data_IF_407557972230
#
_entry.id   IF_407557972230
#
_cell.length_a   1.000
_cell.length_b   1.000
_cell.length_c   1.000
_cell.angle_alpha   90.00
_cell.angle_beta   90.00
_cell.angle_gamma   90.00
#
_symmetry.space_group_name_H-M   'P 1'
#
loop_
_entity.id
_entity.type
_entity.pdbx_description
1 polymer ?
#
# COMPACT_ATOMS: atom_id res chain seq x y z
N UNK A 1 19.39 -21.75 0.09
CA UNK A 1 18.46 -22.02 -0.72
C UNK A 1 17.38 -22.55 -0.76
N UNK A 2 16.81 -23.57 -0.03
CA UNK A 2 15.30 -24.01 -0.16
C UNK A 2 14.48 -22.86 0.68
N UNK A 3 14.63 -21.72 1.18
CA UNK A 3 13.41 -20.89 2.03
C UNK A 3 13.25 -19.98 0.64
N UNK A 4 13.94 -19.63 -0.13
CA UNK A 4 14.22 -18.69 -0.63
C UNK A 4 13.19 -19.15 -2.21
N UNK A 5 12.87 -20.02 -2.19
CA UNK A 5 12.22 -20.75 -3.33
C UNK A 5 10.82 -21.03 -2.74
N UNK A 6 10.77 -21.54 -1.83
CA UNK A 6 9.45 -21.81 -0.96
C UNK A 6 8.72 -20.06 -0.92
N UNK A 7 9.51 -19.29 -0.72
CA UNK A 7 9.03 -17.69 -0.10
C UNK A 7 8.73 -17.21 -1.54
N UNK A 8 9.56 -17.39 -2.68
CA UNK A 8 9.52 -17.13 -4.28
C UNK A 8 7.95 -17.84 -4.47
N UNK A 9 7.10 -18.97 -4.48
CA UNK A 9 6.79 -19.99 -4.80
C UNK A 9 4.99 -19.24 -4.43
N UNK A 10 5.44 -19.18 -3.03
CA UNK A 10 4.19 -18.27 -1.98
C UNK A 10 3.74 -17.10 -2.31
N UNK A 11 4.81 -16.13 -2.73
CA UNK A 11 4.52 -15.03 -3.48
C UNK A 11 3.53 -14.74 -4.88
N UNK A 12 4.14 -15.52 -5.57
CA UNK A 12 3.83 -15.93 -7.07
C UNK A 12 1.92 -16.31 -6.83
N UNK A 13 1.78 -17.32 -5.62
CA UNK A 13 0.50 -18.21 -5.91
C UNK A 13 -0.30 -16.58 -5.04
N UNK A 14 0.19 -16.12 -3.89
CA UNK A 14 -0.91 -15.08 -3.57
C UNK A 14 -1.22 -13.73 -4.87
N UNK A 15 0.07 -13.36 -5.58
CA UNK A 15 -0.17 -12.46 -6.09
C UNK A 15 -0.95 -13.22 -7.52
N UNK A 16 -1.38 -14.28 -8.27
CA UNK A 16 -1.95 -15.10 -8.96
C UNK A 16 -3.16 -14.98 -8.05
N UNK A 17 -3.31 -15.30 -6.74
CA UNK A 17 -4.78 -15.14 -6.25
C UNK A 17 -5.72 -14.20 -6.24
N UNK A 18 -4.62 -13.04 -6.43
CA UNK A 18 -5.16 -11.40 -5.77
C UNK A 18 -5.59 -11.05 -7.19
N UNK A 19 -4.87 -11.65 -8.50
CA UNK A 19 -4.84 -11.15 -9.74
C UNK A 19 -6.41 -11.79 -10.58
N UNK A 20 -6.37 -13.18 -9.99
CA UNK A 20 -7.83 -13.66 -10.63
C UNK A 20 -8.89 -13.36 -9.92
N UNK A 21 -9.04 -13.02 -8.65
CA UNK A 21 -10.28 -12.26 -7.56
C UNK A 21 -10.80 -11.28 -8.48
N UNK A 22 -9.93 -10.31 -9.43
CA UNK A 22 -9.97 -9.20 -9.80
C UNK A 22 -10.83 -9.32 -11.60
N UNK A 23 -9.45 -10.32 -11.64
CA UNK A 23 -10.49 -10.85 -13.27
C UNK A 23 -11.50 -11.42 -13.85
N UNK A 24 -11.64 -11.82 -13.30
CA UNK A 24 -12.95 -13.39 -13.01
C UNK A 24 -14.62 -12.41 -12.22
N UNK A 25 -13.78 -11.35 -11.56
CA UNK A 25 -15.06 -10.28 -11.39
C UNK A 25 -15.89 -11.07 -10.17
N UNK A 26 -14.84 -12.09 -9.10
CA UNK A 26 -15.86 -12.95 -7.93
C UNK A 26 -16.36 -12.38 -7.01
N UNK A 27 -15.52 -11.01 -6.67
CA UNK A 27 -16.06 -9.99 -5.69
C UNK A 27 -16.54 -8.84 -6.24
N UNK A 28 -17.26 -8.11 -5.76
CA UNK A 28 -17.62 -6.83 -5.97
C UNK A 28 -17.93 -5.75 -5.08
N UNK A 29 -17.58 -4.59 -5.41
CA UNK A 29 -17.75 -3.43 -4.60
C UNK A 29 -16.76 -2.98 -3.26
N UNK A 30 -17.74 -2.77 -2.14
CA UNK A 30 -16.47 -2.63 -0.80
C UNK A 30 -15.75 -3.77 -0.55
N UNK A 31 -16.47 -5.12 -0.85
CA UNK A 31 -15.55 -6.23 -0.35
C UNK A 31 -14.47 -6.90 -1.18
N UNK A 32 -14.75 -6.38 -2.18
CA UNK A 32 -13.22 -6.80 -3.56
C UNK A 32 -12.24 -5.84 -2.80
N UNK A 33 -12.79 -4.86 -2.53
CA UNK A 33 -11.57 -3.79 -2.11
C UNK A 33 -11.09 -4.11 -0.77
N UNK A 34 -11.74 -4.50 0.36
CA UNK A 34 -11.30 -5.13 1.42
C UNK A 34 -10.25 -6.48 1.13
N UNK A 35 -10.87 -7.65 0.47
CA UNK A 35 -9.82 -8.53 0.08
C UNK A 35 -8.54 -8.19 -0.64
N UNK A 36 -8.58 -7.64 -1.80
CA UNK A 36 -7.52 -6.95 -2.07
C UNK A 36 -6.34 -6.28 -1.19
N UNK A 37 -6.68 -5.53 0.04
CA UNK A 37 -5.90 -4.63 0.54
C UNK A 37 -5.53 -5.80 1.82
N UNK A 38 -6.44 -6.82 2.26
CA UNK A 38 -5.97 -7.70 3.12
C UNK A 38 -4.76 -8.69 2.42
N UNK A 39 -5.00 -9.19 1.62
CA UNK A 39 -3.73 -9.78 0.42
C UNK A 39 -2.51 -8.83 -0.02
N UNK A 40 -2.77 -7.72 0.36
CA UNK A 40 -1.67 -6.87 -0.36
C UNK A 40 -0.55 -6.96 0.59
N UNK A 41 -1.55 -6.90 2.16
CA UNK A 41 -0.81 -6.76 3.51
C UNK A 41 0.08 -7.71 3.57
N UNK A 42 -0.44 -9.16 3.43
CA UNK A 42 0.05 -10.47 4.04
C UNK A 42 1.07 -10.59 2.54
N UNK A 43 1.16 -10.35 1.50
CA UNK A 43 2.04 -9.92 0.66
C UNK A 43 3.51 -9.65 0.57
N UNK A 44 2.93 -8.40 1.36
CA UNK A 44 4.29 -7.58 1.89
C UNK A 44 4.72 -7.92 3.27
N UNK A 45 4.16 -8.81 4.10
CA UNK A 45 4.83 -10.02 4.75
C UNK A 45 5.54 -10.86 4.63
N UNK A 46 5.21 -11.15 3.10
CA UNK A 46 5.67 -12.58 2.73
C UNK A 46 7.11 -12.02 2.50
N UNK A 47 6.90 -10.74 1.55
CA UNK A 47 8.42 -10.49 0.89
C UNK A 47 9.37 -10.25 2.00
N UNK A 48 9.18 -9.10 3.24
CA UNK A 48 9.86 -9.00 4.45
C UNK A 48 9.97 -10.76 4.93
N UNK A 49 9.80 -11.23 4.66
CA UNK A 49 10.60 -12.39 5.27
C UNK A 49 11.35 -13.11 4.72
N UNK A 50 10.55 -13.47 3.65
CA UNK A 50 11.53 -14.37 2.67
C UNK A 50 12.64 -13.97 1.65
N UNK A 51 12.59 -12.81 1.45
CA UNK A 51 13.46 -12.01 0.52
C UNK A 51 14.23 -11.26 1.25
N UNK A 52 13.41 -10.31 2.60
CA UNK A 52 14.30 -9.55 3.25
C UNK A 52 14.97 -9.90 4.35
N UNK A 53 15.47 -11.32 4.05
CA UNK A 53 16.16 -12.32 5.41
C UNK A 53 16.65 -11.65 6.74
N UNK A 54 15.55 -10.90 7.27
CA UNK A 54 16.12 -10.22 8.71
C UNK A 54 16.90 -11.18 9.95
N UNK A 55 16.67 -12.62 9.70
CA UNK A 55 17.36 -13.60 10.58
C UNK A 55 18.47 -14.53 10.17
N UNK A 56 18.86 -14.67 9.23
CA UNK A 56 19.82 -15.26 8.43
C UNK A 56 21.07 -14.99 8.91
N UNK A 57 21.81 -14.19 9.65
CA UNK A 57 22.60 -13.48 9.86
C UNK A 57 22.88 -13.22 11.02
N UNK A 58 23.71 -14.07 11.93
CA UNK A 58 24.30 -13.67 13.14
C UNK A 58 25.05 -12.10 13.48
N UNK A 59 24.34 -11.20 12.66
CA UNK A 59 24.70 -9.92 12.40
C UNK A 59 23.79 -8.47 13.29
N UNK A 60 24.02 -7.76 13.06
CA UNK A 60 23.23 -6.78 14.25
C UNK A 60 21.66 -6.60 14.34
N UNK A 61 21.38 -6.61 15.32
CA UNK A 61 19.67 -6.31 15.90
C UNK A 61 19.22 -4.89 14.92
N UNK A 62 19.96 -4.13 14.26
CA UNK A 62 19.55 -3.01 14.35
C UNK A 62 19.05 -3.16 12.29
N UNK A 63 19.13 -4.01 12.04
CA UNK A 63 18.60 -4.00 10.53
C UNK A 63 16.96 -4.08 10.41
N UNK A 64 16.48 -5.02 11.83
CA UNK A 64 15.71 -4.62 11.95
C UNK A 64 14.44 -3.52 12.87
N UNK A 65 15.49 -2.62 13.41
CA UNK A 65 15.65 -1.37 13.65
C UNK A 65 15.06 -0.26 12.29
N UNK A 66 15.99 -0.18 11.47
CA UNK A 66 16.09 0.31 9.92
C UNK A 66 14.98 0.08 9.60
N UNK A 67 14.21 -1.40 9.61
CA UNK A 67 12.74 -2.01 8.90
C UNK A 67 11.83 -1.02 9.28
N UNK A 68 11.84 -1.05 11.08
CA UNK A 68 10.92 -0.76 11.81
C UNK A 68 10.34 0.94 11.50
N UNK A 69 11.58 1.70 11.26
CA UNK A 69 12.00 2.97 11.21
C UNK A 69 11.22 3.71 9.68
N UNK A 70 11.73 2.91 8.62
CA UNK A 70 11.22 2.90 7.06
C UNK A 70 9.88 2.77 7.32
N UNK A 71 9.62 1.46 8.24
CA UNK A 71 7.56 1.25 7.89
C UNK A 71 7.06 2.40 8.48
N UNK A 72 7.81 3.01 9.46
CA UNK A 72 7.23 4.63 10.38
C UNK A 72 6.78 5.25 9.60
N UNK A 73 8.25 5.81 9.18
CA UNK A 73 8.36 6.60 7.73
C UNK A 73 7.04 6.71 6.97
N UNK A 74 6.96 5.16 6.31
CA UNK A 74 6.30 5.03 4.90
C UNK A 74 4.53 5.37 6.05
N UNK A 75 4.00 5.08 6.97
CA UNK A 75 2.91 5.16 7.56
C UNK A 75 2.66 6.97 7.98
N UNK A 76 3.50 7.60 8.56
CA UNK A 76 3.74 8.87 8.42
C UNK A 76 3.39 9.46 7.35
N UNK A 77 4.33 9.27 6.07
CA UNK A 77 3.81 10.10 4.83
C UNK A 77 2.80 9.74 3.98
N UNK A 78 1.91 8.43 4.27
CA UNK A 78 1.07 8.15 3.59
C UNK A 78 -0.21 8.97 4.23
N UNK A 79 -0.37 9.03 5.76
CA UNK A 79 -1.34 9.37 7.22
C UNK A 79 -1.41 10.76 6.28
N UNK A 80 -0.09 11.51 6.80
CA UNK A 80 0.37 12.81 6.31
C UNK A 80 -0.58 13.33 5.26
N UNK A 81 -0.24 12.90 3.86
CA UNK A 81 -0.27 13.12 2.80
C UNK A 81 -1.92 13.03 2.31
N UNK A 82 -2.79 12.12 2.77
CA UNK A 82 -3.99 12.15 2.59
C UNK A 82 -4.39 12.79 3.51
N UNK A 83 -4.23 13.18 4.64
CA UNK A 83 -4.51 14.26 5.86
C UNK A 83 -4.20 15.76 5.01
N UNK A 84 -3.21 16.09 4.20
CA UNK A 84 -2.95 17.35 3.62
C UNK A 84 -3.54 17.06 2.26
N UNK A 85 -3.72 16.24 1.66
CA UNK A 85 -4.75 16.75 0.37
C UNK A 85 -6.32 16.82 1.12
N UNK A 86 -7.38 16.27 1.87
CA UNK A 86 -7.99 16.30 2.38
C UNK A 86 -8.21 17.68 2.89
N UNK A 87 -7.65 18.41 3.79
CA UNK A 87 -7.56 19.76 4.32
C UNK A 87 -7.35 20.80 2.94
N UNK A 88 -6.44 20.55 1.88
CA UNK A 88 -6.09 21.46 1.10
C UNK A 88 -7.55 21.36 0.23
N UNK A 89 -8.07 19.97 -0.52
CA UNK A 89 -9.07 20.07 -1.12
C UNK A 89 -10.40 20.77 -0.10
N UNK A 90 -10.31 20.77 0.96
CA UNK A 90 -11.40 21.64 1.82
C UNK A 90 -11.63 23.22 1.56
N UNK A 91 -10.04 23.38 1.86
CA UNK A 91 -9.99 24.74 2.09
C UNK A 91 -9.77 25.39 0.22
N UNK A 92 -9.59 24.96 -0.93
CA UNK A 92 -9.79 25.33 -2.30
C UNK A 92 -10.84 25.43 -2.73
N UNK A 93 -11.12 26.88 -3.22
CA UNK A 93 -11.76 27.51 -3.58
C UNK A 93 -12.47 26.34 -4.93
N UNK A 94 -13.61 25.88 -4.82
CA UNK A 94 -14.17 25.30 -6.30
C UNK A 94 -14.19 25.99 -7.42
N UNK A 95 -13.93 25.20 -8.87
CA UNK A 95 -13.14 25.73 -10.20
C UNK A 95 -14.91 26.90 -10.27
N UNK A 96 -16.40 26.66 -9.87
CA UNK A 96 -17.36 27.24 -10.33
C UNK A 96 -16.97 28.88 -9.47
N UNK A 97 -16.41 28.43 -7.98
CA UNK A 97 -16.40 30.00 -7.56
C UNK A 97 -15.17 30.58 -7.96
N UNK A 98 -14.14 30.23 -8.66
CA UNK A 98 -13.44 30.84 -9.55
C UNK A 98 -13.81 31.54 -10.86
N UNK A 99 -14.68 30.83 -11.50
CA UNK A 99 -15.55 31.04 -12.65
C UNK A 99 -16.20 32.13 -12.56
N UNK A 100 -16.47 32.37 -11.19
CA UNK A 100 -17.69 33.31 -11.07
C UNK A 100 -17.45 34.41 -10.53
N UNK A 101 -15.70 34.77 -9.92
CA UNK A 101 -15.07 35.67 -9.91
C UNK A 101 -14.74 36.49 -11.13
N UNK A 102 -14.00 35.74 -12.08
CA UNK A 102 -13.10 36.25 -12.90
C UNK A 102 -14.49 36.28 -14.08
N UNK A 103 -15.75 36.13 -13.48
CA UNK A 103 -16.78 36.80 -15.14
C UNK A 103 -17.00 35.70 -15.46
N UNK A 104 -16.64 35.18 -15.85
CA UNK A 104 -16.66 33.64 -16.97
C UNK A 104 -18.46 33.51 -17.44
N UNK A 105 -18.82 33.12 -16.05
CA UNK A 105 -19.91 32.77 -16.54
C UNK A 105 -20.90 33.81 -16.18
N UNK A 106 -21.48 34.81 -17.22
CA UNK A 106 -22.74 35.59 -17.23
C UNK A 106 -24.46 34.73 -16.87
#
# INVERSE_FOLDING_TARGET
MHNYVTGFITSIVLTLTAYLLVVEHLLTGPVLVFVIISLALIQLWVQLIFFLHLDHEHGPKWNLAFLLSTISIILIVIIGTLWIMDNLSYHMPTNEEIMQEEGIYK
#
